data_IF_488898916569
#
_entry.id   IF_488898916569
#
_cell.length_a   1.000
_cell.length_b   1.000
_cell.length_c   1.000
_cell.angle_alpha   90.00
_cell.angle_beta   90.00
_cell.angle_gamma   90.00
#
_symmetry.space_group_name_H-M   'P 1'
#
loop_
_entity.id
_entity.type
_entity.pdbx_description
1 polymer ?
#
# COMPACT_ATOMS: atom_id res chain seq x y z
N UNK A 1 -8.52 3.10 -9.35
CA UNK A 1 -9.06 2.62 -8.07
C UNK A 1 -8.46 1.27 -7.72
N UNK A 2 -8.39 0.98 -6.41
CA UNK A 2 -7.85 -0.29 -5.94
C UNK A 2 -8.83 -1.38 -6.09
N UNK A 3 -9.52 -1.38 -7.22
CA UNK A 3 -10.44 -2.45 -7.53
C UNK A 3 -9.65 -3.47 -8.27
N UNK A 4 -8.58 -2.97 -8.84
CA UNK A 4 -7.63 -3.84 -9.43
C UNK A 4 -6.95 -4.45 -8.22
N UNK A 5 -7.30 -3.85 -7.03
CA UNK A 5 -6.70 -4.24 -5.75
C UNK A 5 -5.40 -4.97 -5.96
N UNK A 6 -4.49 -4.13 -6.32
CA UNK A 6 -3.14 -4.42 -6.70
C UNK A 6 -2.84 -3.29 -7.66
N UNK A 7 -3.86 -2.40 -7.81
CA UNK A 7 -3.68 -1.22 -8.69
C UNK A 7 -2.40 -0.55 -8.28
N UNK A 8 -2.15 -0.74 -7.01
CA UNK A 8 -1.01 -0.21 -6.24
C UNK A 8 -1.60 0.18 -4.90
N UNK A 9 -2.91 -0.04 -4.80
CA UNK A 9 -3.63 0.23 -3.58
C UNK A 9 -3.24 -0.81 -2.55
N UNK A 10 -2.77 -1.96 -3.04
CA UNK A 10 -2.29 -3.01 -2.12
C UNK A 10 -0.98 -2.52 -1.53
N UNK A 11 -0.54 -1.41 -2.11
CA UNK A 11 0.68 -0.72 -1.73
C UNK A 11 0.37 0.71 -1.50
N UNK A 12 -0.88 1.10 -1.67
CA UNK A 12 -1.21 2.50 -1.46
C UNK A 12 -0.24 3.40 -2.24
N UNK A 13 0.55 2.77 -3.13
CA UNK A 13 1.57 3.49 -3.91
C UNK A 13 2.76 3.81 -2.99
N UNK A 14 2.58 3.43 -1.73
CA UNK A 14 3.53 3.66 -0.64
C UNK A 14 3.77 2.43 0.16
N UNK A 15 2.93 1.40 0.14
CA UNK A 15 3.18 0.34 1.08
C UNK A 15 3.03 1.14 2.37
N UNK A 16 2.19 2.18 2.22
CA UNK A 16 2.02 3.13 3.28
C UNK A 16 3.42 3.55 3.67
N UNK A 17 4.31 3.54 2.64
CA UNK A 17 5.72 3.85 2.78
C UNK A 17 6.50 2.57 3.13
N UNK A 18 5.94 1.34 2.84
CA UNK A 18 6.66 0.09 3.19
C UNK A 18 5.86 -0.78 4.06
N UNK A 19 4.55 -0.86 3.80
CA UNK A 19 3.68 -1.54 4.70
C UNK A 19 3.99 -0.85 6.01
N UNK A 20 4.59 0.38 5.91
CA UNK A 20 4.97 1.05 7.15
C UNK A 20 3.79 1.20 7.90
N UNK A 21 2.69 1.26 7.20
CA UNK A 21 1.42 1.37 7.95
C UNK A 21 1.47 0.33 9.06
N UNK A 22 2.71 0.05 9.31
CA UNK A 22 3.19 -0.86 10.34
C UNK A 22 4.68 -1.19 10.24
N UNK A 23 5.33 -1.27 9.07
CA UNK A 23 6.76 -1.47 9.17
C UNK A 23 7.34 -0.23 9.85
N UNK A 24 6.44 0.76 10.23
CA UNK A 24 6.88 1.98 10.95
C UNK A 24 5.95 3.16 10.69
N UNK A 25 4.67 2.87 10.67
CA UNK A 25 3.64 3.88 10.44
C UNK A 25 4.00 4.76 9.24
#
# INVERSE_FOLDING_TARGET
AGKETIRQYLKNEIKKKGRKAVIAW
#
